data_IF_506739854852
#
_entry.id   IF_506739854852
#
_cell.length_a   1.000
_cell.length_b   1.000
_cell.length_c   1.000
_cell.angle_alpha   90.00
_cell.angle_beta   90.00
_cell.angle_gamma   90.00
#
_symmetry.space_group_name_H-M   'P 1'
#
loop_
_entity.id
_entity.type
_entity.pdbx_description
1 polymer ?
#
# COMPACT_ATOMS: atom_id res chain seq x y z
N UNK A 1 39.42 5.22 13.57
CA UNK A 1 38.46 4.28 12.51
C UNK A 1 39.28 3.07 13.01
N UNK A 2 38.48 2.26 13.56
CA UNK A 2 38.73 0.61 13.47
C UNK A 2 39.31 0.27 12.09
N UNK A 3 40.29 -1.27 12.81
CA UNK A 3 40.96 -1.80 11.61
C UNK A 3 39.77 -2.33 10.57
N UNK A 4 38.04 -2.25 10.97
CA UNK A 4 37.05 -2.60 10.52
C UNK A 4 36.23 -1.95 9.63
N UNK A 5 36.58 -0.51 10.49
CA UNK A 5 35.98 0.79 9.85
C UNK A 5 36.79 0.96 8.37
N UNK A 6 38.22 0.58 8.52
CA UNK A 6 39.28 0.80 7.17
C UNK A 6 38.61 -0.56 6.00
N UNK A 7 37.95 -1.55 6.73
CA UNK A 7 37.63 -2.52 5.76
C UNK A 7 36.56 -2.06 4.88
N UNK A 8 35.56 -1.45 5.55
CA UNK A 8 34.32 -1.17 4.70
C UNK A 8 34.28 0.46 3.88
N UNK A 9 35.45 1.18 4.13
CA UNK A 9 35.65 2.34 3.52
C UNK A 9 36.64 1.82 2.26
N UNK A 10 37.52 0.78 2.51
CA UNK A 10 37.67 0.51 0.95
C UNK A 10 37.05 -0.29 0.53
N UNK A 11 35.98 -0.74 0.52
CA UNK A 11 34.72 -1.60 0.21
C UNK A 11 33.78 -1.37 -0.46
N UNK A 12 33.26 0.36 0.10
CA UNK A 12 32.11 0.90 -0.18
C UNK A 12 31.85 0.98 -1.55
N UNK A 13 32.04 1.38 -2.57
CA UNK A 13 31.75 1.53 -3.59
C UNK A 13 31.10 -0.42 -4.12
N UNK A 14 32.12 -1.62 -3.58
CA UNK A 14 31.38 -2.56 -4.03
C UNK A 14 30.25 -2.76 -3.22
N UNK A 15 30.16 -2.36 -1.33
CA UNK A 15 28.92 -3.18 -1.43
C UNK A 15 27.86 -2.28 -1.67
N UNK A 16 28.15 -0.81 -1.98
CA UNK A 16 26.64 0.15 -2.74
C UNK A 16 26.62 -0.58 -3.89
N UNK A 17 27.17 -1.31 -4.24
CA UNK A 17 26.62 -2.01 -5.96
C UNK A 17 25.95 -3.36 -5.89
N UNK A 18 26.34 -4.32 -4.91
CA UNK A 18 26.19 -5.67 -4.80
C UNK A 18 24.88 -5.98 -3.03
N UNK A 19 24.26 -5.36 -2.45
CA UNK A 19 23.66 -4.98 -1.61
C UNK A 19 22.12 -5.41 -2.49
N UNK A 20 21.39 -6.72 -2.49
CA UNK A 20 19.90 -6.98 -2.99
C UNK A 20 18.96 -6.87 -1.82
N UNK A 21 18.96 -6.93 -0.94
CA UNK A 21 18.13 -6.72 0.30
C UNK A 21 18.65 -5.67 1.40
N UNK A 22 18.22 -5.14 0.81
CA UNK A 22 18.33 -3.50 1.84
C UNK A 22 17.18 -3.09 3.08
N UNK A 23 16.55 -3.69 2.88
CA UNK A 23 15.52 -3.73 3.91
C UNK A 23 15.77 -4.63 4.93
N UNK A 24 15.99 -5.75 4.55
CA UNK A 24 16.37 -7.36 5.34
C UNK A 24 17.65 -6.76 6.50
N UNK A 25 18.08 -6.02 5.72
CA UNK A 25 19.70 -5.38 6.57
C UNK A 25 19.63 -4.39 7.29
N UNK A 26 18.38 -3.68 7.22
CA UNK A 26 17.74 -2.43 8.01
C UNK A 26 17.19 -2.72 8.98
N UNK A 27 15.98 -3.86 8.66
CA UNK A 27 15.21 -4.65 10.00
C UNK A 27 16.27 -5.14 10.79
N UNK A 28 17.53 -6.09 10.62
CA UNK A 28 18.32 -6.85 11.52
C UNK A 28 19.05 -5.58 12.36
N UNK A 29 19.58 -4.88 11.87
CA UNK A 29 20.02 -3.12 12.55
C UNK A 29 19.25 -3.08 13.33
N UNK A 30 18.18 -2.51 13.12
CA UNK A 30 16.80 -2.13 14.00
C UNK A 30 17.02 -3.41 15.39
N UNK A 31 16.22 -4.78 15.16
CA UNK A 31 16.35 -5.39 15.82
C UNK A 31 17.86 -5.19 17.18
N UNK A 32 19.25 -5.40 16.77
CA UNK A 32 20.50 -5.28 17.50
C UNK A 32 20.61 -3.70 17.82
N UNK A 33 19.77 -3.20 17.61
CA UNK A 33 19.59 -1.45 18.54
C UNK A 33 20.70 -0.48 17.56
N UNK A 34 21.05 -1.26 16.62
CA UNK A 34 21.89 -0.34 15.61
C UNK A 34 21.05 0.89 14.98
N UNK A 35 19.89 0.50 14.63
CA UNK A 35 19.33 2.04 13.72
C UNK A 35 17.94 1.94 14.40
N UNK A 36 17.90 3.25 14.55
CA UNK A 36 16.38 3.90 15.31
C UNK A 36 15.62 3.52 14.02
N UNK A 37 14.49 3.27 14.52
CA UNK A 37 13.24 3.24 13.52
C UNK A 37 12.85 4.72 12.96
N UNK A 38 12.90 5.72 13.21
CA UNK A 38 13.28 7.08 12.78
C UNK A 38 14.37 7.21 11.49
N UNK A 39 15.64 6.73 12.03
CA UNK A 39 16.92 6.79 11.11
C UNK A 39 15.89 5.78 9.71
N UNK A 40 15.57 4.71 9.78
CA UNK A 40 15.17 3.93 8.45
C UNK A 40 13.92 4.81 7.94
N UNK A 41 12.65 5.89 8.30
CA UNK A 41 12.08 6.71 7.28
C UNK A 41 13.02 7.99 7.06
N UNK A 42 13.86 8.06 7.32
CA UNK A 42 14.80 8.90 6.78
C UNK A 42 15.92 8.86 5.60
N UNK A 43 16.25 7.96 5.94
CA UNK A 43 17.40 6.84 4.68
C UNK A 43 15.93 6.72 3.75
N UNK A 44 14.86 5.39 3.87
CA UNK A 44 14.20 5.39 2.85
C UNK A 44 13.71 7.06 1.69
N UNK A 45 13.47 7.46 2.51
CA UNK A 45 12.96 9.14 1.79
C UNK A 45 14.27 9.23 0.97
N UNK A 46 15.21 8.63 0.46
CA UNK A 46 16.28 8.92 -0.59
C UNK A 46 15.60 8.19 -1.39
N UNK A 47 15.04 8.93 -2.85
CA UNK A 47 14.91 8.32 -4.30
C UNK A 47 16.42 7.24 -4.20
N UNK A 48 17.67 6.84 -3.79
CA UNK A 48 19.14 6.44 -4.66
C UNK A 48 18.92 5.39 -3.63
N UNK A 49 19.41 4.35 -4.03
CA UNK A 49 19.92 3.16 -2.98
C UNK A 49 21.11 2.97 -2.36
N UNK A 50 22.11 3.67 -3.94
CA UNK A 50 23.75 3.87 -2.91
C UNK A 50 23.78 4.56 -1.81
N UNK A 51 22.70 5.76 -1.72
CA UNK A 51 22.91 6.40 -0.70
C UNK A 51 22.10 6.31 0.27
N UNK A 52 21.22 5.21 0.48
CA UNK A 52 20.75 4.85 1.57
C UNK A 52 21.97 3.74 2.38
N UNK A 53 22.19 2.84 0.91
CA UNK A 53 23.26 1.80 1.54
C UNK A 53 24.41 2.83 2.65
N UNK A 54 24.82 4.33 1.79
CA UNK A 54 25.83 4.75 2.49
C UNK A 54 25.27 5.31 3.97
N UNK A 55 24.47 5.79 3.34
CA UNK A 55 23.75 6.74 5.12
C UNK A 55 23.59 4.94 6.12
N UNK A 56 23.22 4.31 6.11
CA UNK A 56 23.56 2.96 7.01
C UNK A 56 25.07 2.85 7.09
N UNK A 57 25.82 2.97 6.05
CA UNK A 57 27.36 2.42 6.78
C UNK A 57 27.59 3.48 7.73
N UNK A 58 27.28 5.00 6.99
CA UNK A 58 27.45 5.84 7.84
C UNK A 58 27.70 5.67 9.49
N UNK A 59 26.18 5.49 9.91
CA UNK A 59 26.05 4.91 11.28
C UNK A 59 26.41 3.15 11.79
N UNK A 60 26.68 2.59 11.20
CA UNK A 60 27.33 1.34 11.38
C UNK A 60 28.92 1.78 11.68
N UNK A 61 29.31 2.47 11.31
CA UNK A 61 30.90 2.63 11.27
C UNK A 61 31.03 4.08 12.59
N UNK A 62 30.12 4.43 12.48
CA UNK A 62 29.78 5.90 13.80
C UNK A 62 29.62 4.97 15.14
N UNK A 63 29.19 4.11 15.24
CA UNK A 63 28.51 3.41 16.40
C UNK A 63 29.55 1.84 16.12
N UNK A 64 30.14 1.94 15.60
CA UNK A 64 31.14 0.44 15.81
C UNK A 64 30.78 -0.46 15.49
N UNK A 65 29.28 -0.91 14.75
CA UNK A 65 28.68 -2.06 14.64
C UNK A 65 29.11 -2.96 13.62
N UNK A 66 30.15 -3.18 13.58
CA UNK A 66 31.29 -4.30 12.18
C UNK A 66 30.41 -5.71 12.06
N UNK A 67 30.22 -6.00 13.51
CA UNK A 67 30.05 -7.71 13.86
C UNK A 67 28.50 -8.05 13.47
N UNK A 68 27.64 -6.71 14.07
CA UNK A 68 26.41 -6.77 13.59
C UNK A 68 26.07 -6.38 12.27
N UNK A 69 26.51 -5.59 11.87
CA UNK A 69 26.78 -5.19 10.24
C UNK A 69 27.21 -6.59 8.98
N UNK A 70 27.94 -7.28 9.72
CA UNK A 70 27.89 -9.08 8.81
C UNK A 70 26.98 -9.48 9.35
N UNK A 71 26.74 -9.93 10.45
CA UNK A 71 25.47 -10.64 11.18
C UNK A 71 23.82 -9.95 10.05
N UNK A 72 23.94 -8.95 9.92
CA UNK A 72 22.90 -8.61 9.13
C UNK A 72 23.26 -8.74 7.82
N UNK A 73 24.26 -8.98 7.12
CA UNK A 73 24.58 -9.72 5.49
C UNK A 73 24.00 -10.98 5.54
N UNK A 74 24.68 -11.39 6.32
CA UNK A 74 24.37 -13.34 6.57
C UNK A 74 22.63 -13.35 6.06
N UNK A 75 21.99 -12.72 7.31
CA UNK A 75 20.77 -12.96 7.65
C UNK A 75 19.88 -12.61 6.38
N UNK A 76 20.09 -11.37 5.73
CA UNK A 76 19.44 -11.30 4.29
C UNK A 76 19.86 -11.80 3.42
N UNK A 77 20.97 -12.78 3.32
CA UNK A 77 21.29 -13.28 1.92
C UNK A 77 22.35 -12.61 1.31
N UNK A 78 23.28 -11.64 1.77
CA UNK A 78 24.29 -10.78 1.05
C UNK A 78 25.39 -11.90 1.42
N UNK A 79 25.67 -12.84 1.44
CA UNK A 79 26.65 -13.93 1.42
C UNK A 79 28.55 -13.40 1.06
N UNK A 80 28.21 -12.99 -0.20
CA UNK A 80 28.86 -12.62 -1.27
C UNK A 80 29.82 -11.40 -0.83
N UNK A 81 29.30 -10.53 0.04
CA UNK A 81 29.56 -9.34 0.38
C UNK A 81 30.59 -9.55 1.50
N UNK A 82 30.63 -10.64 2.32
CA UNK A 82 31.08 -10.84 3.52
C UNK A 82 32.38 -11.39 3.10
N UNK A 83 32.45 -12.60 2.15
CA UNK A 83 33.40 -13.03 1.39
C UNK A 83 34.53 -12.01 0.66
N UNK A 84 33.94 -10.88 0.30
CA UNK A 84 34.89 -10.08 -0.26
C UNK A 84 35.39 -8.95 1.07
N UNK A 85 34.31 -8.68 2.22
CA UNK A 85 35.47 -8.55 3.14
C UNK A 85 36.56 -9.09 4.03
N UNK A 86 36.11 -10.44 4.07
CA UNK A 86 37.39 -11.20 4.60
C UNK A 86 38.35 -11.19 3.45
N UNK A 87 38.18 -11.36 2.44
CA UNK A 87 39.76 -12.10 1.29
C UNK A 87 40.53 -10.90 1.39
N UNK A 88 40.99 -10.37 2.61
CA UNK A 88 42.06 -8.84 2.27
C UNK A 88 43.22 -9.12 3.10
N UNK A 89 43.88 -10.45 3.24
CA UNK A 89 44.79 -10.37 4.17
C UNK A 89 46.40 -10.93 3.06
N UNK A 90 46.23 -10.89 1.89
CA UNK A 90 47.15 -11.43 0.77
C UNK A 90 47.33 -10.65 -0.36
N UNK A 91 48.12 -9.31 -0.54
CA UNK A 91 48.98 -9.08 -1.38
C UNK A 91 49.06 -7.65 -1.04
N UNK A 92 50.41 -7.49 -0.32
CA UNK A 92 51.29 -6.73 0.11
C UNK A 92 52.68 -7.02 0.38
N UNK A 93 53.51 -7.02 -1.15
CA UNK A 93 55.07 -7.02 -0.32
C UNK A 93 55.97 -7.14 -1.62
N UNK A 94 56.37 -7.02 -2.47
CA UNK A 94 57.75 -7.02 -2.99
C UNK A 94 58.14 -7.70 -3.87
N UNK A 95 58.80 -7.04 -5.32
CA UNK A 95 59.53 -7.65 -5.88
C UNK A 95 61.02 -8.01 -5.34
N UNK A 96 61.76 -8.95 -5.48
CA UNK A 96 63.40 -8.67 -5.91
C UNK A 96 63.61 -10.19 -6.55
N UNK A 97 64.24 -10.09 -7.05
CA UNK A 97 65.22 -10.77 -8.19
C UNK A 97 65.83 -12.43 -7.00
N UNK A 98 66.21 -13.55 -8.45
CA UNK A 98 67.69 -14.17 -8.26
C UNK A 98 67.32 -15.24 -8.08
N UNK A 99 68.13 -16.12 -9.24
CA UNK A 99 68.89 -17.24 -9.34
C UNK A 99 68.53 -18.50 -9.32
N UNK A 100 68.57 -18.84 -10.69
CA UNK A 100 69.08 -20.69 -11.60
C UNK A 100 69.35 -21.27 -10.50
N UNK A 101 68.61 -23.14 -10.62
CA UNK A 101 69.53 -23.62 -11.82
C UNK A 101 68.37 -25.17 -11.83
N UNK A 102 68.28 -26.14 -12.97
CA UNK A 102 68.44 -27.28 -13.18
C UNK A 102 67.51 -27.98 -12.73
N UNK A 103 66.16 -28.64 -13.79
CA UNK A 103 66.27 -30.04 -14.33
C UNK A 103 65.53 -30.28 -15.84
N UNK A 104 66.06 -30.48 -16.93
CA UNK A 104 65.79 -31.13 -18.06
C UNK A 104 65.69 -32.22 -17.56
N UNK A 105 63.99 -32.92 -17.80
CA UNK A 105 63.72 -34.36 -18.15
C UNK A 105 62.19 -34.27 -18.20
N UNK A 106 61.21 -33.37 -18.02
CA UNK A 106 60.11 -33.63 -17.85
C UNK A 106 59.32 -32.59 -18.98
N UNK A 107 60.13 -31.85 -19.50
CA UNK A 107 59.76 -30.57 -19.99
C UNK A 107 58.64 -30.82 -21.58
N UNK A 108 58.78 -31.83 -22.05
CA UNK A 108 58.24 -31.86 -23.53
C UNK A 108 56.36 -32.95 -23.21
N UNK A 109 56.41 -33.16 -22.31
CA UNK A 109 54.81 -33.66 -22.09
C UNK A 109 54.25 -32.13 -21.39
N UNK A 110 54.81 -31.89 -20.87
CA UNK A 110 54.64 -30.82 -19.69
C UNK A 110 54.11 -29.54 -20.44
N UNK A 111 55.01 -29.24 -21.43
CA UNK A 111 54.61 -27.73 -22.56
C UNK A 111 53.25 -28.49 -23.52
N UNK A 112 53.23 -29.12 -24.22
CA UNK A 112 52.12 -29.67 -24.92
C UNK A 112 50.86 -29.42 -24.08
N UNK A 113 50.75 -29.99 -22.78
CA UNK A 113 49.67 -29.99 -21.98
C UNK A 113 49.26 -28.33 -21.71
N UNK A 114 50.21 -27.75 -20.76
CA UNK A 114 50.49 -26.73 -21.00
C UNK A 114 49.83 -25.62 -22.32
N UNK A 115 50.48 -25.87 -23.72
CA UNK A 115 49.84 -25.23 -24.78
C UNK A 115 48.19 -25.39 -25.20
N UNK A 116 48.26 -26.84 -24.70
CA UNK A 116 46.42 -27.46 -24.75
C UNK A 116 45.66 -26.63 -23.79
N UNK A 117 45.82 -26.65 -22.59
CA UNK A 117 45.27 -25.59 -21.57
C UNK A 117 45.28 -23.73 -22.47
N UNK A 118 46.14 -23.58 -22.98
CA UNK A 118 46.34 -22.16 -22.62
C UNK A 118 45.36 -21.83 -24.22
N UNK A 119 45.40 -23.10 -25.17
CA UNK A 119 44.56 -22.27 -26.61
C UNK A 119 43.15 -22.42 -25.92
N UNK A 120 42.77 -23.52 -25.07
CA UNK A 120 41.32 -23.53 -24.78
C UNK A 120 41.02 -22.62 -23.27
N UNK A 121 41.66 -21.89 -22.55
CA UNK A 121 41.54 -20.78 -21.87
C UNK A 121 41.62 -19.18 -23.38
N UNK A 122 41.83 -19.71 -24.48
CA UNK A 122 42.15 -18.10 -25.16
C UNK A 122 40.58 -18.61 -25.94
N UNK A 123 40.04 -19.94 -26.53
CA UNK A 123 38.89 -19.88 -26.81
C UNK A 123 37.86 -19.16 -25.96
N UNK A 124 37.88 -19.76 -24.46
CA UNK A 124 36.78 -19.05 -23.53
C UNK A 124 37.34 -17.67 -23.20
N UNK A 125 37.75 -17.22 -23.00
CA UNK A 125 38.09 -16.07 -23.25
C UNK A 125 37.29 -14.85 -24.41
N UNK A 126 37.64 -15.78 -25.49
CA UNK A 126 36.83 -15.55 -26.99
C UNK A 126 35.60 -15.40 -26.33
N UNK A 127 34.75 -16.66 -25.62
CA UNK A 127 33.53 -16.96 -25.74
C UNK A 127 33.01 -15.72 -24.46
N UNK A 128 33.67 -15.14 -23.68
CA UNK A 128 33.25 -14.19 -22.48
C UNK A 128 32.96 -13.27 -23.07
N UNK A 129 34.09 -12.60 -24.08
CA UNK A 129 34.42 -11.54 -24.41
C UNK A 129 32.59 -11.14 -25.35
N UNK A 130 32.60 -12.24 -25.94
CA UNK A 130 31.23 -11.79 -26.85
C UNK A 130 29.95 -11.92 -26.45
N UNK A 131 29.88 -12.41 -24.95
CA UNK A 131 28.94 -12.39 -23.87
C UNK A 131 28.87 -11.00 -23.49
N UNK A 132 30.03 -10.25 -22.51
CA UNK A 132 30.48 -9.10 -22.59
C UNK A 132 29.72 -8.19 -23.06
N UNK A 133 29.96 -8.28 -24.01
CA UNK A 133 29.41 -7.55 -25.82
C UNK A 133 28.04 -7.43 -25.40
N UNK A 134 27.72 -8.50 -25.56
CA UNK A 134 25.98 -8.84 -25.50
C UNK A 134 25.35 -8.10 -24.65
N UNK A 135 25.97 -8.35 -23.02
CA UNK A 135 25.19 -7.74 -21.95
C UNK A 135 25.51 -6.24 -21.90
N UNK A 136 26.58 -5.51 -22.23
CA UNK A 136 26.94 -4.17 -22.40
C UNK A 136 26.18 -3.74 -23.48
N UNK A 137 25.53 -4.45 -24.09
CA UNK A 137 25.00 -3.61 -25.87
C UNK A 137 22.96 -3.42 -24.87
N UNK A 138 22.64 -4.27 -24.13
CA UNK A 138 21.82 -4.70 -23.87
C UNK A 138 21.50 -3.57 -22.11
N UNK A 139 22.59 -3.61 -21.61
CA UNK A 139 22.38 -2.50 -20.31
C UNK A 139 22.54 -0.59 -21.22
N UNK A 140 23.35 -1.04 -22.19
CA UNK A 140 23.27 0.55 -22.91
C UNK A 140 21.65 0.65 -23.40
N UNK A 141 20.78 -0.59 -23.92
CA UNK A 141 19.69 -0.30 -24.48
C UNK A 141 18.97 0.38 -23.08
N UNK A 142 18.96 -0.25 -21.97
CA UNK A 142 18.58 -0.32 -20.92
C UNK A 142 18.02 1.36 -20.37
N UNK A 143 19.55 1.99 -20.34
CA UNK A 143 20.06 3.30 -20.15
C UNK A 143 19.30 4.24 -20.89
N UNK A 144 19.07 3.95 -22.72
CA UNK A 144 18.08 4.92 -23.53
C UNK A 144 17.01 5.07 -23.00
N UNK A 145 15.99 3.69 -22.73
CA UNK A 145 14.94 3.64 -21.99
C UNK A 145 14.69 4.13 -21.18
N UNK A 146 15.34 4.45 -19.96
CA UNK A 146 15.76 5.09 -18.63
C UNK A 146 15.31 6.58 -18.73
N UNK A 147 16.34 7.00 -19.53
CA UNK A 147 16.70 8.19 -20.36
C UNK A 147 15.18 8.85 -20.94
N UNK A 148 14.76 8.23 -21.73
CA UNK A 148 13.45 8.85 -22.38
C UNK A 148 11.84 8.76 -21.13
N UNK A 149 12.40 7.24 -20.18
CA UNK A 149 10.94 7.81 -19.23
C UNK A 149 11.09 8.58 -17.91
N UNK A 150 12.16 8.85 -17.96
CA UNK A 150 12.98 10.71 -17.06
C UNK A 150 12.73 11.66 -17.84
N UNK A 151 12.82 11.89 -19.07
CA UNK A 151 11.82 12.86 -19.69
C UNK A 151 10.51 12.73 -19.70
N UNK A 152 9.81 12.05 -19.84
CA UNK A 152 8.14 12.01 -19.85
C UNK A 152 7.97 11.99 -18.02
N UNK A 153 8.40 11.83 -17.29
CA UNK A 153 8.35 12.22 -15.62
C UNK A 153 8.48 13.57 -15.02
N UNK A 154 9.49 14.03 -15.82
CA UNK A 154 9.51 15.51 -15.79
C UNK A 154 8.82 16.57 -16.60
N UNK A 155 8.13 15.42 -17.85
CA UNK A 155 6.98 16.62 -18.38
C UNK A 155 5.92 16.68 -17.77
N UNK A 156 5.55 15.38 -17.23
CA UNK A 156 4.18 15.00 -16.02
C UNK A 156 4.28 16.11 -14.46
N UNK A 157 5.97 16.10 -13.99
CA UNK A 157 6.08 17.18 -13.03
C UNK A 157 6.01 18.69 -13.44
N UNK A 158 6.19 19.09 -14.38
CA UNK A 158 5.99 20.51 -14.75
C UNK A 158 4.51 20.84 -14.99
N UNK A 159 3.89 19.90 -16.09
CA UNK A 159 2.24 19.89 -15.57
C UNK A 159 1.69 19.86 -14.82
N UNK A 160 2.10 19.23 -13.84
CA UNK A 160 1.41 19.51 -12.37
C UNK A 160 1.75 20.67 -11.79
N UNK A 161 2.79 21.47 -11.59
CA UNK A 161 3.17 22.52 -11.83
C UNK A 161 2.42 23.40 -12.00
N UNK A 162 2.21 23.75 -13.26
CA UNK A 162 1.18 24.46 -13.65
C UNK A 162 -0.22 24.41 -13.49
N UNK A 163 -0.22 22.76 -13.22
CA UNK A 163 -1.83 22.76 -12.94
C UNK A 163 -2.15 22.97 -11.83
N UNK A 164 -1.13 23.17 -10.32
CA UNK A 164 -0.90 23.78 -9.09
C UNK A 164 -0.88 25.52 -9.12
N UNK A 165 -0.48 25.56 -10.18
CA UNK A 165 -0.42 26.96 -10.27
C UNK A 165 -2.10 27.77 -10.73
N UNK A 166 -2.71 26.96 -11.62
CA UNK A 166 -4.07 27.74 -12.19
C UNK A 166 -4.83 26.97 -10.76
N UNK A 167 -4.72 26.07 -10.19
CA UNK A 167 -5.91 25.62 -8.85
C UNK A 167 -5.44 26.35 -7.68
N UNK A 168 -4.35 27.51 -7.53
CA UNK A 168 -4.25 28.62 -6.77
C UNK A 168 -4.93 30.08 -6.86
N UNK A 169 -4.77 30.01 -8.52
CA UNK A 169 -5.62 30.91 -9.21
C UNK A 169 -7.06 31.10 -9.11
N UNK A 170 -7.92 30.00 -8.99
CA UNK A 170 -9.08 29.35 -8.92
C UNK A 170 -9.23 29.69 -7.75
N UNK A 171 -8.70 29.14 -6.70
CA UNK A 171 -8.85 29.64 -5.02
C UNK A 171 -9.15 30.38 -4.76
N UNK A 172 -8.43 31.82 -5.64
CA UNK A 172 -8.94 33.37 -5.22
C UNK A 172 -9.29 34.00 -6.22
N UNK A 173 -10.31 33.23 -7.25
CA UNK A 173 -11.21 33.73 -7.91
C UNK A 173 -12.59 34.14 -6.91
N UNK A 174 -12.77 35.82 -7.03
CA UNK A 174 -13.94 35.97 -6.57
C UNK A 174 -15.23 35.29 -7.41
N UNK A 175 -15.28 34.72 -8.42
CA UNK A 175 -16.08 34.08 -8.59
C UNK A 175 -16.44 32.76 -8.78
N UNK A 176 -15.22 32.32 -7.75
CA UNK A 176 -15.29 30.80 -7.57
C UNK A 176 -16.48 30.79 -5.33
N UNK A 177 -16.27 32.31 -5.23
CA UNK A 177 -17.00 32.62 -3.76
C UNK A 177 -18.48 32.95 -4.62
N UNK A 178 -18.23 33.38 -5.33
CA UNK A 178 -20.18 33.73 -6.22
C UNK A 178 -20.86 32.53 -7.04
N UNK A 179 -19.76 31.61 -7.52
CA UNK A 179 -20.40 30.21 -7.15
C UNK A 179 -20.24 29.47 -6.09
N UNK A 180 -19.69 29.22 -5.45
CA UNK A 180 -20.11 28.73 -4.08
C UNK A 180 -21.74 29.16 -3.25
N UNK A 181 -21.36 30.42 -3.07
CA UNK A 181 -22.87 30.90 -2.33
C UNK A 181 -23.91 30.64 -3.29
N UNK A 182 -23.79 30.64 -4.70
CA UNK A 182 -24.71 30.34 -5.54
C UNK A 182 -24.89 28.64 -5.65
N UNK A 183 -24.45 27.48 -5.37
CA UNK A 183 -24.46 26.51 -4.88
C UNK A 183 -25.49 26.08 -3.78
N UNK A 184 -24.48 26.55 -2.43
CA UNK A 184 -25.10 27.05 -1.22
C UNK A 184 -26.52 27.34 -1.36
N UNK A 185 -27.05 27.96 -2.15
CA UNK A 185 -28.45 28.72 -2.63
C UNK A 185 -29.07 27.60 -3.03
N UNK A 186 -28.55 27.14 -3.84
CA UNK A 186 -29.35 25.84 -5.04
C UNK A 186 -29.00 24.56 -3.90
N UNK A 187 -28.45 24.05 -3.03
CA UNK A 187 -28.27 23.09 -2.48
C UNK A 187 -29.39 23.58 -1.03
N UNK A 188 -29.55 24.61 0.00
CA UNK A 188 -30.52 24.84 0.62
C UNK A 188 -32.04 25.00 -0.50
N UNK A 189 -32.30 25.41 -1.76
CA UNK A 189 -33.19 25.23 -3.03
C UNK A 189 -33.84 23.61 -2.54
N UNK A 190 -32.82 23.02 -2.99
CA UNK A 190 -32.93 21.65 -3.14
C UNK A 190 -33.16 20.88 -1.66
N UNK A 191 -32.57 20.99 -0.57
CA UNK A 191 -33.57 20.48 0.69
C UNK A 191 -34.37 20.89 1.33
N UNK A 192 -34.98 22.31 0.67
CA UNK A 192 -36.59 22.80 0.56
C UNK A 192 -37.27 21.88 -0.50
N UNK A 193 -37.23 21.77 -2.09
CA UNK A 193 -37.91 20.88 -3.11
C UNK A 193 -37.94 19.32 -2.18
N UNK A 194 -36.71 18.99 -1.14
CA UNK A 194 -36.74 17.36 -1.26
C UNK A 194 -37.11 17.26 0.13
N UNK A 195 -37.94 17.98 0.76
CA UNK A 195 -38.47 18.24 2.57
C UNK A 195 -39.55 17.26 2.78
N UNK A 196 -39.49 15.93 2.02
CA UNK A 196 -40.37 14.57 2.81
C UNK A 196 -39.86 13.73 2.69
N UNK A 197 -38.39 13.26 3.04
CA UNK A 197 -37.87 12.00 3.78
C UNK A 197 -36.79 12.76 4.12
N UNK A 198 -37.16 13.53 5.16
CA UNK A 198 -36.06 13.99 6.51
C UNK A 198 -37.08 13.83 7.60
N UNK A 199 -36.59 12.50 8.50
CA UNK A 199 -37.78 12.46 9.43
C UNK A 199 -36.69 13.32 10.38
N UNK A 200 -37.48 14.47 10.47
CA UNK A 200 -37.20 15.32 11.56
C UNK A 200 -36.43 15.05 12.85
N UNK A 201 -34.85 15.14 13.05
CA UNK A 201 -34.04 14.93 14.10
C UNK A 201 -34.64 15.81 15.06
N UNK A 202 -35.55 15.25 16.05
CA UNK A 202 -36.25 16.54 17.17
C UNK A 202 -35.01 16.36 18.05
N UNK A 203 -34.71 18.29 18.65
CA UNK A 203 -33.48 18.49 18.80
C UNK A 203 -33.81 18.30 20.01
N UNK A 204 -32.93 17.31 20.99
CA UNK A 204 -33.67 16.97 22.48
C UNK A 204 -32.38 16.86 23.11
N UNK A 205 -32.56 17.91 24.45
CA UNK A 205 -31.33 17.93 25.18
C UNK A 205 -31.02 16.71 26.04
N UNK A 206 -29.73 16.33 25.93
CA UNK A 206 -29.01 14.93 26.73
C UNK A 206 -29.44 13.78 26.17
N UNK A 207 -29.04 13.65 24.41
CA UNK A 207 -29.14 12.80 23.47
C UNK A 207 -27.84 12.02 23.69
N UNK A 208 -27.80 10.84 23.75
CA UNK A 208 -26.91 10.08 23.52
C UNK A 208 -26.64 9.21 22.24
N UNK A 209 -25.55 9.24 21.78
CA UNK A 209 -25.39 8.52 19.89
C UNK A 209 -23.81 7.36 20.24
N UNK A 210 -24.32 6.84 19.42
CA UNK A 210 -23.55 5.79 18.49
C UNK A 210 -23.04 5.92 17.34
N UNK A 211 -21.79 6.58 17.32
CA UNK A 211 -20.95 6.69 15.85
C UNK A 211 -20.62 5.50 15.68
N UNK A 212 -20.73 4.79 14.54
CA UNK A 212 -19.68 3.84 13.70
C UNK A 212 -19.39 4.26 12.45
N UNK A 213 -18.35 4.31 13.00
CA UNK A 213 -17.06 4.43 11.52
C UNK A 213 -16.76 2.79 11.16
N UNK A 214 -17.48 1.99 10.35
CA UNK A 214 -17.06 0.98 10.04
C UNK A 214 -15.81 0.39 9.36
N UNK A 215 -15.20 1.59 9.13
CA UNK A 215 -13.76 1.54 8.51
C UNK A 215 -12.70 1.51 9.76
N UNK A 216 -13.25 1.83 11.02
CA UNK A 216 -12.53 2.25 12.16
C UNK A 216 -12.46 2.04 13.02
N UNK A 217 -13.80 1.57 13.58
CA UNK A 217 -14.43 1.73 15.10
C UNK A 217 -15.76 2.12 15.38
N UNK A 218 -16.00 1.64 16.71
CA UNK A 218 -17.53 2.12 17.07
C UNK A 218 -16.87 3.27 18.73
N UNK A 219 -17.16 4.70 18.12
CA UNK A 219 -17.44 5.72 19.35
C UNK A 219 -18.60 5.86 19.47
N UNK A 220 -18.89 6.07 21.13
CA UNK A 220 -19.84 6.40 22.17
C UNK A 220 -19.92 7.48 22.37
N UNK A 221 -21.05 8.79 21.83
CA UNK A 221 -20.82 10.00 22.05
C UNK A 221 -22.11 10.74 22.80
N UNK A 222 -22.11 11.55 23.71
CA UNK A 222 -23.30 11.76 24.42
C UNK A 222 -23.06 13.45 23.79
N UNK A 223 -24.54 13.89 23.63
CA UNK A 223 -24.42 15.63 23.48
C UNK A 223 -24.88 16.16 24.96
N UNK A 224 -23.97 17.01 25.50
CA UNK A 224 -24.22 17.50 26.58
C UNK A 224 -24.51 19.10 25.71
N UNK A 225 -25.72 19.74 25.96
CA UNK A 225 -25.82 21.00 25.54
C UNK A 225 -25.15 21.03 24.01
N UNK A 226 -23.76 22.04 23.96
CA UNK A 226 -23.70 22.36 22.75
C UNK A 226 -22.30 21.81 22.95
N UNK A 227 -22.04 20.44 23.25
CA UNK A 227 -20.66 19.88 23.69
C UNK A 227 -20.84 18.41 23.55
N UNK A 228 -19.96 17.92 22.44
CA UNK A 228 -20.03 16.24 22.33
C UNK A 228 -19.04 15.59 23.14
N UNK A 229 -19.42 14.86 23.85
CA UNK A 229 -18.48 13.92 24.75
C UNK A 229 -18.40 13.00 24.32
N UNK A 230 -17.12 12.42 23.49
CA UNK A 230 -16.80 11.10 23.53
C UNK A 230 -16.76 10.41 24.78
N UNK A 231 -17.25 9.24 25.19
CA UNK A 231 -17.83 8.20 26.31
C UNK A 231 -16.95 7.08 26.34
N UNK A 232 -16.45 6.64 25.17
CA UNK A 232 -16.08 5.62 24.50
C UNK A 232 -15.46 5.08 23.11
N UNK A 233 -14.45 4.63 22.71
CA UNK A 233 -13.90 4.06 21.53
C UNK A 233 -13.48 3.13 21.38
N UNK A 234 -14.01 1.91 20.37
CA UNK A 234 -13.57 0.82 19.39
C UNK A 234 -12.72 1.52 18.61
N UNK A 235 -11.19 0.78 18.37
CA UNK A 235 -10.52 0.61 16.90
C UNK A 235 -11.00 -0.61 16.03
N UNK A 236 -11.37 -0.87 15.36
CA UNK A 236 -11.84 -1.46 14.16
C UNK A 236 -10.29 -1.46 13.50
N UNK A 237 -9.00 -2.50 14.21
CA UNK A 237 -8.06 -2.49 13.29
C UNK A 237 -8.12 -3.34 12.16
N UNK A 238 -9.18 -3.95 11.93
CA UNK A 238 -9.65 -4.83 11.01
C UNK A 238 -9.56 -4.11 9.68
N UNK A 239 -9.13 -3.71 8.36
CA UNK A 239 -9.68 -3.06 7.32
C UNK A 239 -10.66 -3.62 7.12
N UNK A 240 -12.05 -3.53 6.95
CA UNK A 240 -13.53 -4.16 7.18
C UNK A 240 -13.60 -4.40 5.46
N UNK A 241 -13.27 -3.26 5.01
CA UNK A 241 -13.77 -2.90 2.99
C UNK A 241 -12.50 -3.76 2.80
N UNK A 242 -11.56 -3.66 2.76
CA UNK A 242 -10.11 -4.32 2.31
C UNK A 242 -10.25 -5.90 2.43
N UNK A 243 -10.50 -6.15 3.83
CA UNK A 243 -10.44 -8.01 3.64
C UNK A 243 -11.99 -8.50 2.96
N UNK A 244 -12.83 -8.12 2.63
CA UNK A 244 -13.63 -8.93 1.78
C UNK A 244 -12.90 -7.97 0.31
N UNK A 245 -12.60 -7.32 -0.04
CA UNK A 245 -11.77 -7.51 -1.44
C UNK A 245 -10.49 -9.10 -2.01
N UNK A 246 -9.88 -9.53 -0.45
CA UNK A 246 -8.83 -9.88 -0.24
C UNK A 246 -9.51 -11.19 0.01
N UNK A 247 -10.72 -11.28 0.57
CA UNK A 247 -11.65 -12.56 0.46
C UNK A 247 -11.90 -13.02 -1.49
N UNK A 248 -11.96 -12.02 -2.05
CA UNK A 248 -12.70 -12.33 -3.31
C UNK A 248 -11.12 -12.64 -3.83
N UNK A 249 -10.03 -11.92 -3.93
CA UNK A 249 -9.08 -13.01 -5.00
C UNK A 249 -8.32 -13.85 -4.29
N UNK A 250 -8.64 -14.49 -2.68
CA UNK A 250 -8.67 -15.73 -2.37
C UNK A 250 -9.47 -16.83 -3.09
N UNK A 251 -10.39 -16.12 -3.03
CA UNK A 251 -11.93 -16.91 -4.06
C UNK A 251 -11.24 -17.57 -5.43
N UNK A 252 -10.56 -16.21 -6.32
CA UNK A 252 -9.66 -16.33 -7.39
C UNK A 252 -8.88 -17.70 -6.88
N UNK A 253 -8.02 -17.48 -6.34
CA UNK A 253 -6.92 -18.17 -5.92
C UNK A 253 -7.11 -19.62 -5.68
N UNK A 254 -8.35 -19.79 -5.20
CA UNK A 254 -8.92 -20.97 -5.28
C UNK A 254 -9.85 -21.72 -6.87
N UNK A 255 -9.86 -20.79 -7.53
CA UNK A 255 -10.09 -21.33 -8.95
C UNK A 255 -9.31 -21.51 -9.57
N UNK A 256 -7.99 -20.64 -9.82
CA UNK A 256 -7.24 -20.35 -10.63
C UNK A 256 -5.34 -20.60 -10.02
N UNK A 257 -5.43 -20.83 -9.27
CA UNK A 257 -4.44 -21.14 -8.22
C UNK A 257 -3.77 -19.73 -8.06
N UNK A 258 -2.62 -19.66 -6.81
CA UNK A 258 -2.11 -18.48 -5.65
C UNK A 258 -1.12 -17.52 -6.66
N UNK A 259 -0.08 -18.49 -7.55
CA UNK A 259 1.14 -18.37 -8.14
C UNK A 259 0.81 -17.17 -9.43
N UNK A 260 -0.83 -17.61 -9.98
CA UNK A 260 -1.55 -16.86 -11.12
C UNK A 260 -1.71 -15.92 -10.93
N UNK A 261 -2.27 -15.72 -9.54
CA UNK A 261 -2.44 -14.24 -9.01
C UNK A 261 -1.29 -13.48 -8.39
N UNK A 262 -0.38 -13.98 -8.07
CA UNK A 262 0.86 -13.14 -7.71
C UNK A 262 1.63 -12.70 -9.21
N UNK A 263 1.37 -13.79 -10.07
CA UNK A 263 2.13 -13.23 -11.29
C UNK A 263 1.54 -11.91 -12.13
N UNK A 264 -0.02 -12.21 -12.05
CA UNK A 264 -0.92 -11.06 -12.49
C UNK A 264 -0.31 -10.04 -11.87
N UNK A 265 -0.11 -9.82 -10.67
CA UNK A 265 0.30 -8.59 -9.29
C UNK A 265 1.64 -8.17 -9.88
N UNK A 266 2.22 -8.92 -10.34
CA UNK A 266 3.81 -8.54 -10.51
C UNK A 266 3.59 -7.72 -12.32
N UNK A 267 3.05 -8.65 -13.20
CA UNK A 267 3.07 -8.27 -14.33
C UNK A 267 2.52 -7.12 -14.87
N UNK A 268 1.23 -7.11 -14.23
CA UNK A 268 -0.10 -6.03 -14.30
C UNK A 268 -0.54 -5.02 -13.10
N UNK A 269 0.72 -4.51 -12.55
CA UNK A 269 -0.03 -3.95 -10.97
C UNK A 269 -1.22 -3.10 -11.54
N UNK A 270 -1.11 -1.80 -12.11
CA UNK A 270 -2.07 -1.10 -12.39
C UNK A 270 -3.89 -1.84 -12.38
N UNK A 271 -3.37 -2.47 -13.13
CA UNK A 271 -4.78 -3.61 -14.17
C UNK A 271 -5.27 -4.45 -12.60
N UNK A 272 -4.04 -5.00 -11.73
CA UNK A 272 -4.55 -5.60 -10.81
C UNK A 272 -4.83 -4.24 -9.80
N UNK A 273 -5.11 -3.32 -9.59
CA UNK A 273 -5.44 -2.29 -8.60
C UNK A 273 -6.51 -2.38 -9.03
N UNK A 274 -6.60 -1.62 -10.84
CA UNK A 274 -7.99 -1.49 -11.45
C UNK A 274 -9.36 -2.61 -11.04
N UNK A 275 -9.10 -4.03 -11.48
CA UNK A 275 -9.47 -5.03 -10.96
C UNK A 275 -9.75 -4.67 -9.32
N UNK A 276 -8.90 -5.02 -8.31
CA UNK A 276 -9.02 -4.92 -6.97
C UNK A 276 -10.54 -3.66 -6.46
N UNK A 277 -10.42 -2.51 -7.49
CA UNK A 277 -11.52 -1.88 -7.30
C UNK A 277 -12.93 -2.02 -7.27
N UNK A 278 -12.96 -2.35 -8.74
CA UNK A 278 -14.13 -2.70 -9.42
C UNK A 278 -14.70 -4.14 -8.52
N UNK A 279 -13.96 -4.80 -7.92
CA UNK A 279 -14.04 -5.51 -6.89
C UNK A 279 -15.00 -4.83 -5.98
N UNK A 280 -14.46 -3.92 -5.15
CA UNK A 280 -14.70 -3.64 -4.37
C UNK A 280 -16.72 -2.53 -4.01
N UNK A 281 -16.46 -1.75 -5.61
CA UNK A 281 -17.50 -1.48 -6.26
C UNK A 281 -19.01 -3.00 -6.50
N UNK A 282 -18.36 -3.95 -6.33
CA UNK A 282 -19.26 -4.86 -7.16
C UNK A 282 -20.01 -5.17 -5.28
N UNK A 283 -19.22 -5.31 -4.58
CA UNK A 283 -19.45 -5.32 -3.26
C UNK A 283 -20.51 -4.63 -2.75
N UNK A 284 -20.19 -3.14 -3.18
CA UNK A 284 -21.47 -2.36 -2.79
C UNK A 284 -22.88 -2.51 -3.11
N UNK A 285 -22.91 -3.51 -4.02
CA UNK A 285 -24.50 -3.55 -4.89
C UNK A 285 -24.90 -5.00 -3.92
N UNK A 286 -24.23 -5.71 -2.84
CA UNK A 286 -24.64 -7.03 -2.12
C UNK A 286 -26.12 -6.52 -1.63
N UNK A 287 -27.06 -7.56 -1.68
CA UNK A 287 -28.30 -7.07 -0.75
C UNK A 287 -28.43 -8.54 -0.33
N UNK A 288 -29.18 -8.78 0.74
CA UNK A 288 -29.64 -9.53 1.70
C UNK A 288 -30.69 -10.32 1.10
N UNK A 289 -31.25 -9.80 0.38
CA UNK A 289 -32.92 -10.29 -0.35
C UNK A 289 -32.79 -10.86 -1.80
N UNK A 290 -31.86 -10.40 -2.44
CA UNK A 290 -31.84 -10.11 -3.78
C UNK A 290 -30.95 -11.75 -4.29
N UNK A 291 -32.33 -12.81 -4.92
CA UNK A 291 -31.46 -13.53 -5.36
C UNK A 291 -31.43 -13.30 -7.02
N UNK A 292 -30.28 -14.32 -7.70
CA UNK A 292 -29.53 -13.76 -8.72
C UNK A 292 -28.18 -13.94 -8.92
N UNK A 293 -27.62 -13.49 -10.31
CA UNK A 293 -26.25 -13.66 -10.65
C UNK A 293 -25.73 -11.99 -10.36
N UNK A 294 -24.28 -12.56 -10.37
CA UNK A 294 -23.47 -10.80 -10.19
C UNK A 294 -22.67 -11.40 -11.33
N UNK A 295 -21.97 -10.13 -12.44
CA UNK A 295 -21.39 -9.79 -13.60
C UNK A 295 -20.51 -8.74 -13.43
N UNK A 296 -19.31 -9.83 -13.01
CA UNK A 296 -17.85 -9.33 -13.03
C UNK A 296 -17.22 -9.37 -14.42
N UNK A 297 -17.07 -8.21 -14.64
CA UNK A 297 -15.56 -8.22 -15.88
C UNK A 297 -14.40 -8.68 -15.61
N UNK A 298 -13.81 -8.76 -16.07
CA UNK A 298 -12.92 -9.74 -15.97
C UNK A 298 -11.27 -9.35 -16.71
N UNK A 299 -10.44 -8.62 -16.89
CA UNK A 299 -9.39 -7.55 -17.43
C UNK A 299 -9.01 -8.61 -18.24
N UNK A 300 -8.76 -8.06 -19.79
CA UNK A 300 -8.11 -9.11 -20.83
C UNK A 300 -6.93 -9.69 -20.09
N UNK A 301 -5.80 -8.46 -19.52
CA UNK A 301 -4.52 -9.15 -19.70
C UNK A 301 -4.33 -10.26 -17.98
N UNK A 302 -6.11 -10.36 -17.43
CA UNK A 302 -5.80 -11.56 -16.25
C UNK A 302 -5.96 -12.55 -17.02
N UNK A 303 -7.03 -13.16 -17.45
CA UNK A 303 -7.27 -13.73 -18.73
C UNK A 303 -6.05 -14.21 -19.49
N UNK A 304 -5.30 -13.20 -20.07
CA UNK A 304 -4.29 -13.49 -20.86
C UNK A 304 -3.07 -14.25 -19.63
N UNK A 305 -3.00 -13.91 -18.44
CA UNK A 305 -1.74 -14.06 -17.70
C UNK A 305 -2.51 -15.86 -17.14
N UNK A 306 -3.87 -15.99 -17.12
CA UNK A 306 -4.09 -17.15 -16.74
C UNK A 306 -4.01 -18.29 -17.84
N UNK A 307 -4.32 -18.05 -18.98
CA UNK A 307 -3.82 -18.87 -20.38
C UNK A 307 -2.60 -18.93 -20.66
N UNK A 308 -1.50 -18.02 -19.88
CA UNK A 308 0.10 -18.17 -20.24
C UNK A 308 0.54 -19.05 -18.61
N UNK A 309 0.01 -19.01 -18.05
CA UNK A 309 0.93 -19.91 -16.58
C UNK A 309 0.53 -20.92 -16.63
N UNK A 310 -1.43 -21.37 -17.11
CA UNK A 310 -2.02 -22.68 -16.69
C UNK A 310 -1.96 -24.06 -18.04
N UNK A 311 -0.78 -23.52 -18.89
CA UNK A 311 -0.56 -24.39 -19.65
C UNK A 311 -1.67 -24.33 -20.65
N UNK A 312 -1.93 -23.00 -21.09
CA UNK A 312 -3.49 -22.77 -22.41
C UNK A 312 -4.33 -23.19 -21.52
N UNK A 313 -4.65 -23.38 -20.14
CA UNK A 313 -5.87 -23.85 -19.62
C UNK A 313 -6.79 -21.92 -19.87
N UNK A 314 -8.20 -22.18 -19.98
CA UNK A 314 -8.71 -20.87 -20.13
C UNK A 314 -9.36 -20.93 -18.36
N UNK A 315 -9.99 -19.70 -17.99
CA UNK A 315 -10.52 -19.35 -16.79
C UNK A 315 -11.58 -20.30 -16.74
N UNK A 316 -12.54 -20.79 -18.28
CA UNK A 316 -13.60 -21.29 -17.74
C UNK A 316 -13.57 -22.93 -17.22
N UNK A 317 -12.57 -23.49 -18.10
CA UNK A 317 -12.08 -24.86 -17.86
C UNK A 317 -11.53 -25.00 -16.27
N UNK A 318 -10.71 -24.03 -16.27
CA UNK A 318 -10.51 -24.24 -14.51
C UNK A 318 -11.79 -24.26 -13.27
N UNK A 319 -12.75 -22.90 -13.72
CA UNK A 319 -14.40 -23.24 -12.77
C UNK A 319 -14.62 -24.33 -13.33
N UNK A 320 -14.77 -25.51 -14.32
CA UNK A 320 -15.38 -26.33 -14.47
C UNK A 320 -14.66 -27.17 -13.70
N UNK A 321 -14.11 -27.30 -13.55
CA UNK A 321 -12.66 -28.32 -12.58
C UNK A 321 -12.54 -27.99 -11.31
N UNK A 322 -13.36 -26.72 -10.78
CA UNK A 322 -13.40 -26.66 -8.79
C UNK A 322 -14.31 -26.84 -8.74
N UNK A 323 -14.88 -26.44 -7.15
CA UNK A 323 -15.71 -26.91 -6.48
C UNK A 323 -16.51 -25.96 -6.91
N UNK A 324 -16.44 -24.71 -7.66
CA UNK A 324 -17.56 -23.53 -7.92
C UNK A 324 -18.27 -23.78 -9.32
N UNK A 325 -18.13 -24.86 -10.20
CA UNK A 325 -18.77 -25.06 -11.31
C UNK A 325 -20.34 -25.11 -11.24
N UNK A 326 -20.35 -25.01 -10.34
CA UNK A 326 -22.27 -24.90 -10.09
C UNK A 326 -22.85 -23.26 -9.85
N UNK A 327 -21.74 -22.99 -9.53
CA UNK A 327 -22.13 -21.14 -9.07
C UNK A 327 -21.45 -20.29 -9.73
N UNK A 328 -20.88 -20.49 -10.46
CA UNK A 328 -19.61 -19.77 -11.25
C UNK A 328 -19.65 -19.86 -12.96
N UNK A 329 -19.70 -19.66 -13.50
CA UNK A 329 -19.74 -19.41 -14.99
C UNK A 329 -19.37 -17.89 -15.72
N UNK A 330 -18.94 -18.55 -16.96
CA UNK A 330 -17.97 -17.62 -18.13
C UNK A 330 -19.20 -17.19 -18.83
N UNK A 331 -19.65 -15.80 -19.55
CA UNK A 331 -20.13 -15.67 -20.37
C UNK A 331 -19.52 -14.80 -21.29
N UNK A 332 -18.70 -14.88 -22.67
CA UNK A 332 -18.04 -14.13 -22.82
C UNK A 332 -16.65 -13.78 -22.22
N UNK A 333 -16.39 -12.50 -21.78
CA UNK A 333 -15.55 -11.56 -21.08
C UNK A 333 -16.04 -11.43 -19.65
N UNK A 334 -17.00 -12.15 -19.02
CA UNK A 334 -17.88 -11.49 -17.62
C UNK A 334 -17.83 -12.86 -17.20
N UNK A 335 -17.13 -12.80 -15.87
CA UNK A 335 -17.56 -14.24 -14.81
C UNK A 335 -18.67 -13.79 -14.25
N UNK A 336 -19.97 -14.66 -14.08
CA UNK A 336 -21.18 -14.71 -13.79
C UNK A 336 -20.96 -15.51 -12.36
N UNK A 337 -20.99 -14.67 -10.85
CA UNK A 337 -21.00 -15.43 -9.94
C UNK A 337 -22.37 -15.64 -9.20
N UNK A 338 -22.92 -16.20 -8.85
CA UNK A 338 -24.32 -16.68 -7.49
C UNK A 338 -23.72 -15.77 -6.74
N UNK A 339 -25.08 -15.02 -6.31
CA UNK A 339 -24.98 -13.85 -5.12
C UNK A 339 -25.09 -14.66 -3.72
N UNK A 340 -25.05 -16.04 -3.85
CA UNK A 340 -24.68 -17.28 -2.05
C UNK A 340 -23.37 -16.56 -2.21
N UNK A 341 -22.40 -16.78 -3.11
CA UNK A 341 -21.19 -17.08 -3.17
C UNK A 341 -20.44 -15.51 -2.47
N UNK A 342 -21.12 -14.74 -2.97
CA UNK A 342 -20.30 -12.98 -2.48
C UNK A 342 -21.03 -12.90 -0.97
N UNK A 343 -22.57 -13.54 -0.53
CA UNK A 343 -22.56 -13.53 0.38
C UNK A 343 -22.00 -14.58 1.63
N UNK A 344 -21.50 -15.66 1.07
CA UNK A 344 -20.55 -16.22 2.33
C UNK A 344 -18.84 -15.08 2.50
N UNK A 345 -18.54 -14.68 1.24
CA UNK A 345 -17.16 -13.99 1.44
C UNK A 345 -17.27 -12.75 2.82
N UNK A 346 -18.75 -11.78 2.03
CA UNK A 346 -18.54 -10.90 3.32
C UNK A 346 -19.39 -11.44 4.37
N UNK A 347 -19.82 -12.55 4.89
CA UNK A 347 -20.23 -13.25 5.92
C UNK A 347 -19.59 -12.73 7.08
N UNK A 348 -17.88 -13.24 7.27
CA UNK A 348 -17.27 -13.10 8.33
C UNK A 348 -16.90 -11.65 8.77
N UNK A 349 -17.28 -10.70 7.75
CA UNK A 349 -17.18 -9.45 7.83
C UNK A 349 -18.21 -8.71 8.61
N UNK A 350 -19.71 -9.55 8.20
CA UNK A 350 -20.72 -8.57 8.63
C UNK A 350 -20.62 -9.22 10.62
N UNK A 351 -20.16 -10.37 10.50
CA UNK A 351 -20.24 -11.25 12.23
C UNK A 351 -19.11 -10.25 12.98
N UNK A 352 -18.17 -9.92 12.28
CA UNK A 352 -17.29 -9.48 13.13
C UNK A 352 -17.73 -7.89 13.87
N UNK A 353 -18.38 -7.30 12.59
CA UNK A 353 -19.55 -5.48 12.89
C UNK A 353 -20.18 -5.76 13.89
N UNK A 354 -21.38 -7.04 13.73
CA UNK A 354 -22.28 -7.28 14.63
C UNK A 354 -21.83 -7.42 16.26
N UNK A 355 -20.46 -8.26 16.55
CA UNK A 355 -20.08 -8.81 17.65
C UNK A 355 -19.31 -7.54 18.22
N UNK A 356 -19.25 -6.49 17.42
CA UNK A 356 -18.65 -5.07 18.05
C UNK A 356 -19.41 -4.49 18.48
N UNK A 357 -20.66 -4.40 17.47
CA UNK A 357 -22.10 -3.71 18.44
C UNK A 357 -22.50 -4.01 19.38
N UNK A 358 -22.27 -5.72 19.32
CA UNK A 358 -23.23 -6.44 20.55
C UNK A 358 -21.93 -5.92 21.98
N UNK A 359 -20.99 -5.71 21.97
CA UNK A 359 -19.60 -5.61 23.02
C UNK A 359 -19.82 -4.12 23.28
N UNK A 360 -20.58 -3.12 22.47
CA UNK A 360 -20.64 -1.69 22.81
C UNK A 360 -21.75 -1.75 23.71
N UNK A 361 -22.67 -2.12 23.20
CA UNK A 361 -23.99 -2.32 23.49
C UNK A 361 -24.47 -2.78 25.10
N UNK A 362 -23.85 -4.13 24.84
CA UNK A 362 -23.91 -4.35 26.60
C UNK A 362 -23.00 -4.07 27.39
N UNK A 363 -22.22 -3.17 27.26
CA UNK A 363 -21.19 -2.19 27.99
C UNK A 363 -22.01 -1.02 28.64
N UNK A 364 -22.22 -0.64 27.85
CA UNK A 364 -23.76 0.43 27.73
C UNK A 364 -25.14 -0.10 28.13
N UNK A 365 -25.28 -1.31 28.45
CA UNK A 365 -26.57 -1.24 28.35
C UNK A 365 -27.06 -0.22 29.47
N UNK A 366 -27.00 0.39 30.98
CA UNK A 366 -27.40 1.02 31.51
C UNK A 366 -27.87 2.30 30.86
N UNK A 367 -27.18 2.68 29.85
CA UNK A 367 -27.04 4.30 29.75
C UNK A 367 -27.87 4.31 27.91
N UNK A 368 -27.86 3.40 27.79
CA UNK A 368 -28.81 2.82 26.03
C UNK A 368 -29.56 2.93 25.76
N UNK A 369 -31.21 2.60 26.57
CA UNK A 369 -32.16 2.67 26.39
C UNK A 369 -32.75 3.89 25.28
N UNK A 370 -32.31 4.54 25.44
CA UNK A 370 -32.57 5.61 24.38
C UNK A 370 -31.27 6.37 23.75
N UNK A 371 -30.40 5.07 22.87
CA UNK A 371 -28.90 5.54 21.93
C UNK A 371 -29.79 5.46 20.59
N UNK A 372 -29.42 6.65 20.02
CA UNK A 372 -29.39 6.94 18.58
C UNK A 372 -27.80 6.11 18.21
N UNK A 373 -28.38 5.48 16.83
CA UNK A 373 -26.92 4.62 16.33
C UNK A 373 -26.55 5.57 15.06
N UNK A 374 -25.05 6.10 14.48
CA UNK A 374 -25.39 7.08 13.38
C UNK A 374 -23.86 5.77 13.06
N UNK A 375 -24.45 5.18 11.77
CA UNK A 375 -23.56 4.42 11.03
C UNK A 375 -22.82 5.48 10.14
N UNK A 376 -21.29 5.93 9.92
CA UNK A 376 -20.88 6.23 8.82
C UNK A 376 -19.14 5.61 8.41
N UNK A 377 -18.41 6.30 7.29
CA UNK A 377 -17.45 5.78 6.53
C UNK A 377 -18.40 5.02 5.28
N UNK A 378 -17.00 4.99 4.42
CA UNK A 378 -17.45 4.16 3.41
C UNK A 378 -17.60 2.55 2.96
N UNK A 379 -17.94 1.74 4.58
CA UNK A 379 -18.16 0.77 4.72
C UNK A 379 -20.06 0.99 5.15
N UNK A 380 -20.40 1.91 5.91
CA UNK A 380 -21.77 1.91 5.56
C UNK A 380 -22.65 2.40 4.55
N UNK A 381 -22.12 2.53 3.46
CA UNK A 381 -22.82 2.40 2.22
C UNK A 381 -23.55 1.11 1.78
N UNK A 382 -22.54 -0.05 2.41
CA UNK A 382 -22.71 -1.69 2.25
C UNK A 382 -24.14 -1.59 2.83
N UNK A 383 -25.43 -2.04 1.81
CA UNK A 383 -27.02 -2.34 1.67
C UNK A 383 -26.87 -3.35 2.77
N UNK A 384 -26.03 -4.61 2.58
CA UNK A 384 -26.06 -6.21 3.70
C UNK A 384 -25.59 -5.40 5.09
N UNK A 385 -24.78 -4.55 5.29
CA UNK A 385 -24.47 -3.90 6.82
C UNK A 385 -25.76 -3.02 6.94
N UNK A 386 -26.25 -2.43 6.25
CA UNK A 386 -27.44 -1.72 6.86
C UNK A 386 -28.62 -2.35 7.29
N UNK A 387 -28.58 -3.33 6.63
CA UNK A 387 -30.10 -4.60 6.57
C UNK A 387 -29.63 -5.56 8.37
N UNK A 388 -28.30 -5.65 8.46
CA UNK A 388 -28.01 -6.33 9.11
C UNK A 388 -28.06 -6.02 10.46
N UNK A 389 -27.80 -4.33 10.75
CA UNK A 389 -27.57 -3.52 11.57
C UNK A 389 -28.89 -2.91 11.65
N UNK A 390 -30.16 -3.21 10.95
CA UNK A 390 -31.62 -2.48 11.27
C UNK A 390 -32.00 -3.52 11.99
N UNK A 391 -32.30 -5.08 11.59
CA UNK A 391 -32.49 -6.04 11.52
C UNK A 391 -31.78 -6.79 13.43
N UNK A 392 -30.76 -6.58 13.68
CA UNK A 392 -30.37 -6.91 15.13
C UNK A 392 -30.71 -5.60 16.14
N UNK A 393 -30.74 -4.37 15.95
CA UNK A 393 -30.97 -3.56 16.80
C UNK A 393 -32.06 -2.69 16.16
N UNK A 394 -33.44 -3.68 16.64
CA UNK A 394 -34.44 -3.14 16.13
C UNK A 394 -35.59 -1.99 17.36
N UNK A 395 -34.56 -2.07 18.25
CA UNK A 395 -35.26 -1.01 19.31
C UNK A 395 -34.54 0.32 19.25
N UNK A 396 -33.39 0.56 18.11
CA UNK A 396 -32.76 2.17 18.10
C UNK A 396 -33.27 2.25 17.05
N UNK A 397 -33.05 4.01 16.69
CA UNK A 397 -33.15 4.77 15.32
C UNK A 397 -31.90 4.70 14.93
N UNK A 398 -31.72 4.20 13.95
CA UNK A 398 -30.51 4.45 13.05
C UNK A 398 -30.57 5.15 11.66
N UNK A 399 -29.46 6.10 11.82
CA UNK A 399 -29.35 7.20 10.79
C UNK A 399 -28.16 6.73 10.00
N UNK A 400 -28.48 6.41 8.66
CA UNK A 400 -27.11 6.40 7.78
C UNK A 400 -27.07 7.72 6.57
N UNK A 401 -26.20 8.50 7.02
CA UNK A 401 -26.45 10.09 6.08
C UNK A 401 -26.25 10.12 4.96
N UNK A 402 -26.65 10.58 4.13
CA UNK A 402 -26.32 10.64 2.65
C UNK A 402 -24.91 11.17 2.27
N UNK A 403 -24.40 10.21 1.64
CA UNK A 403 -22.79 10.21 1.53
C UNK A 403 -21.83 9.43 2.79
N UNK A 404 -22.11 8.57 3.37
CA UNK A 404 -21.60 8.49 4.64
C UNK A 404 -19.78 8.53 4.75
N UNK A 405 -19.37 8.09 3.52
CA UNK A 405 -17.92 8.45 3.46
C UNK A 405 -17.06 9.24 3.71
N UNK A 406 -18.15 10.82 3.50
CA UNK A 406 -17.45 12.08 3.48
C UNK A 406 -18.16 12.79 4.72
N UNK A 407 -19.06 12.19 5.76
CA UNK A 407 -19.45 12.68 6.58
C UNK A 407 -18.18 13.30 7.96
N UNK A 408 -17.22 12.74 8.04
CA UNK A 408 -16.12 12.60 8.94
C UNK A 408 -15.33 13.87 8.08
N UNK A 409 -14.85 14.03 6.69
CA UNK A 409 -14.80 15.31 5.98
C UNK A 409 -15.58 16.61 6.17
N UNK A 410 -16.76 16.37 5.83
CA UNK A 410 -18.15 17.17 6.41
C UNK A 410 -17.70 18.01 7.73
N UNK A 411 -17.46 17.30 8.47
CA UNK A 411 -17.23 17.31 9.65
C UNK A 411 -15.96 18.24 10.20
N UNK A 412 -15.30 17.74 9.74
CA UNK A 412 -13.75 18.58 10.20
C UNK A 412 -14.02 19.56 9.36
N UNK A 413 -14.53 20.13 8.31
CA UNK A 413 -14.66 20.89 7.86
C UNK A 413 -15.66 22.37 8.11
N UNK A 414 -16.97 21.82 8.85
CA UNK A 414 -17.54 22.49 9.96
C UNK A 414 -16.83 23.39 10.85
N UNK A 415 -15.76 22.54 11.53
CA UNK A 415 -15.36 22.70 12.79
C UNK A 415 -14.46 23.46 12.82
N UNK A 416 -13.16 23.53 11.53
CA UNK A 416 -12.53 24.40 10.60
C UNK A 416 -13.22 26.11 10.62
N UNK A 417 -14.10 26.09 10.04
CA UNK A 417 -14.81 26.96 10.11
C UNK A 417 -15.88 27.62 10.71
N UNK A 418 -16.28 27.06 11.70
CA UNK A 418 -16.67 27.51 13.17
C UNK A 418 -15.26 28.33 13.66
N UNK A 419 -14.59 27.34 13.97
CA UNK A 419 -13.40 28.00 14.46
C UNK A 419 -12.72 29.16 13.90
N UNK A 420 -12.51 29.06 12.79
CA UNK A 420 -12.21 30.88 12.06
C UNK A 420 -13.12 32.04 12.45
N UNK A 421 -14.19 31.62 11.88
CA UNK A 421 -15.07 32.29 12.31
C UNK A 421 -15.28 32.60 13.78
N UNK A 422 -15.15 31.86 14.78
CA UNK A 422 -14.71 32.38 16.38
C UNK A 422 -13.54 33.41 16.04
N UNK A 423 -12.70 32.41 15.80
CA UNK A 423 -11.46 33.78 15.89
C UNK A 423 -11.36 35.18 15.22
N UNK A 424 -12.34 35.16 14.21
CA UNK A 424 -12.08 35.96 13.29
C UNK A 424 -13.43 37.43 14.44
N UNK A 425 -14.55 36.69 15.10
CA UNK A 425 -14.69 37.52 15.96
C UNK A 425 -13.73 38.22 17.39
N UNK A 426 -13.40 37.59 17.83
CA UNK A 426 -12.47 38.12 18.68
C UNK A 426 -11.70 38.77 18.26
N UNK A 427 -10.94 38.50 16.77
CA UNK A 427 -10.06 39.71 16.23
C UNK A 427 -10.38 40.61 15.64
N UNK A 428 -12.16 40.69 15.61
CA UNK A 428 -12.88 42.33 15.20
C UNK A 428 -13.02 42.83 16.74
N UNK A 429 -13.53 41.91 18.07
CA UNK A 429 -13.59 42.57 19.14
C UNK A 429 -12.21 43.34 19.89
N UNK A 430 -11.26 42.44 19.44
CA UNK A 430 -9.55 43.38 19.81
C UNK A 430 -8.81 44.73 18.92
N UNK A 431 -9.27 44.85 17.95
CA UNK A 431 -9.55 45.40 16.87
C UNK A 431 -10.36 46.92 17.43
N UNK A 432 -11.68 46.92 18.07
CA UNK A 432 -13.02 47.93 18.57
C UNK A 432 -11.95 48.50 20.05
N UNK A 433 -10.98 47.54 20.75
CA UNK A 433 -10.15 47.96 21.33
C UNK A 433 -9.36 48.67 21.98
N UNK A 434 -8.41 48.64 20.62
CA UNK A 434 -7.21 49.21 20.37
C UNK A 434 -7.72 50.57 19.53
N UNK A 435 -8.94 51.17 19.49
CA UNK A 435 -9.29 52.72 18.72
C UNK A 435 -9.94 52.94 19.84
N UNK A 436 -9.40 52.92 21.34
CA UNK A 436 -9.82 53.61 22.32
C UNK A 436 -8.63 54.74 23.12
#
# INVERSE_FOLDING_TARGET
MSDDDKVLTRNLSFIKDNITDMDGVMDKLIEDDILRLEDRSRILANRNPRLQIHAVLEIVVKKGAYDNFIRALETSGNSHIIERLENIDYNGGMYSDGCENNRNHTKTEQSDKLQKQLKNMQSENEHLRVQQKSVRMELESKQRKMQELNKEVNGFKAQNKQLNERLKLLCNSDKLKDRLSNIELEVRKKDTEHGLLETEIQEKENECFTEADCDAGITVVRKEKHQLIEKYRTKCRDFVRTSIAERFVEFLDEIIGRPVIQEYKYKNASEYIDMYRSIRTIMDKINTNENGVIHVLLPLCFLDTISHETRKRDFKSLVESSRFSENVRMKKDKMCIDIEILRKLVKPTIEKVESLFETVFDEYKNETKEMDIVIIGGFADYKILQEVVRQRFLTQRIYIPIRPEFVVVNGAVLCGFNAYQYIRSLSSEVRSYSNV
#
